data_IF_070899139505
#
_entry.id   IF_070899139505
#
_cell.length_a   1.000
_cell.length_b   1.000
_cell.length_c   1.000
_cell.angle_alpha   90.00
_cell.angle_beta   90.00
_cell.angle_gamma   90.00
#
_symmetry.space_group_name_H-M   'P 1'
#
loop_
_entity.id
_entity.type
_entity.pdbx_description
1 polymer ?
#
# COMPACT_ATOMS: atom_id res chain seq x y z
N UNK A 1 -5.22 38.21 -3.00
CA UNK A 1 -5.80 37.32 -2.84
C UNK A 1 -5.30 35.77 -3.39
N UNK A 2 -5.93 35.62 -5.24
CA UNK A 2 -5.76 34.36 -5.54
C UNK A 2 -4.33 33.95 -5.54
N UNK A 3 -3.39 34.75 -6.21
CA UNK A 3 -1.93 34.53 -5.98
C UNK A 3 -1.46 34.40 -4.53
N UNK A 4 -1.36 34.71 -3.47
CA UNK A 4 -0.95 34.28 -2.21
C UNK A 4 -1.55 33.33 -2.03
N UNK A 5 -2.71 32.73 -2.49
CA UNK A 5 -3.18 31.58 -1.87
C UNK A 5 -2.53 30.21 -2.51
N UNK A 6 -2.32 31.12 -3.95
CA UNK A 6 -1.16 29.70 -4.80
C UNK A 6 -0.17 29.95 -3.86
N UNK A 7 0.51 30.74 -3.93
CA UNK A 7 2.00 30.64 -2.97
C UNK A 7 2.19 30.05 -1.97
N UNK A 8 0.67 29.96 -1.05
CA UNK A 8 0.74 29.84 0.58
C UNK A 8 0.49 28.04 -0.10
N UNK A 9 0.11 27.96 -0.57
CA UNK A 9 -0.52 26.40 -1.01
C UNK A 9 0.78 25.61 -1.97
N UNK A 10 1.44 26.49 -2.46
CA UNK A 10 2.60 25.62 -3.25
C UNK A 10 3.76 25.25 -2.06
N UNK A 11 3.96 26.62 -1.15
CA UNK A 11 4.84 26.79 -0.31
C UNK A 11 4.80 25.37 0.69
N UNK A 12 3.31 25.00 0.99
CA UNK A 12 3.22 24.08 1.44
C UNK A 12 3.52 22.58 1.32
N UNK A 13 2.79 22.03 0.15
CA UNK A 13 3.12 21.23 -0.85
C UNK A 13 4.32 20.58 -0.85
N UNK A 14 5.27 21.92 -0.95
CA UNK A 14 6.44 21.55 -1.13
C UNK A 14 7.74 21.32 0.18
N UNK A 15 7.38 21.98 1.19
CA UNK A 15 7.78 21.27 2.59
C UNK A 15 7.40 19.60 2.71
N UNK A 16 6.03 19.99 2.38
CA UNK A 16 5.03 18.18 2.49
C UNK A 16 6.09 17.13 1.02
N UNK A 17 6.76 17.66 -0.19
CA UNK A 17 7.47 16.99 -0.97
C UNK A 17 8.83 16.55 -0.32
N UNK A 18 9.22 17.94 0.50
CA UNK A 18 10.78 17.47 0.63
C UNK A 18 10.79 16.22 1.88
N UNK A 19 9.97 16.41 2.74
CA UNK A 19 9.85 16.23 4.00
C UNK A 19 9.33 14.11 3.11
N UNK A 20 8.30 13.58 2.36
CA UNK A 20 8.24 12.39 1.81
C UNK A 20 9.47 11.98 0.77
N UNK A 21 10.04 13.06 0.14
CA UNK A 21 11.38 12.24 -1.04
C UNK A 21 12.66 11.84 0.14
N UNK A 22 12.54 12.90 1.50
CA UNK A 22 13.67 12.30 2.17
C UNK A 22 13.41 11.40 2.91
N UNK A 23 12.18 10.52 3.22
CA UNK A 23 11.30 9.76 3.97
C UNK A 23 11.64 8.03 3.05
N UNK A 24 11.15 8.39 1.89
CA UNK A 24 11.70 7.73 0.43
C UNK A 24 13.40 7.31 0.22
N UNK A 25 13.49 7.73 0.49
CA UNK A 25 15.32 7.78 0.44
C UNK A 25 16.06 7.15 1.81
N UNK A 26 15.59 7.72 3.23
CA UNK A 26 15.73 7.80 4.24
C UNK A 26 15.14 5.50 4.62
N UNK A 27 14.42 5.68 5.04
CA UNK A 27 13.61 4.49 4.74
C UNK A 27 14.00 3.19 4.36
N UNK A 28 14.57 2.87 2.49
CA UNK A 28 15.22 1.89 2.37
C UNK A 28 16.65 1.57 2.35
N UNK A 29 17.61 2.70 3.42
CA UNK A 29 19.02 2.87 3.88
C UNK A 29 18.71 2.20 5.58
N UNK A 30 17.86 2.80 6.57
CA UNK A 30 17.12 2.20 7.74
C UNK A 30 17.26 0.38 7.69
N UNK A 31 16.25 0.31 6.00
CA UNK A 31 16.32 -1.29 6.18
C UNK A 31 17.02 -1.94 4.94
N UNK A 32 18.47 -1.39 4.80
CA UNK A 32 19.05 -2.15 4.41
C UNK A 32 19.94 -3.20 4.21
N UNK A 33 20.22 -3.38 5.23
CA UNK A 33 20.39 -5.16 5.24
C UNK A 33 19.19 -5.78 5.45
N UNK A 34 18.47 -5.80 5.27
CA UNK A 34 16.70 -6.70 5.05
C UNK A 34 16.56 -6.47 3.75
N UNK A 35 17.09 -5.55 2.88
CA UNK A 35 17.08 -5.89 1.57
C UNK A 35 18.17 -6.52 0.66
N UNK A 36 17.06 -7.76 -0.40
CA UNK A 36 18.13 -8.77 -0.73
C UNK A 36 19.08 -8.23 -1.20
N UNK A 37 20.45 -8.99 -1.59
CA UNK A 37 21.57 -8.51 -2.43
C UNK A 37 20.94 -8.46 -3.94
N UNK A 38 20.20 -9.57 -4.50
CA UNK A 38 19.37 -10.11 -5.56
C UNK A 38 18.36 -9.48 -5.84
N UNK A 39 17.89 -8.24 -6.81
CA UNK A 39 16.77 -7.82 -6.94
C UNK A 39 16.13 -7.64 -8.42
N UNK A 40 14.63 -8.06 -8.94
CA UNK A 40 14.35 -7.86 -10.23
C UNK A 40 14.49 -6.94 -10.83
N UNK A 41 15.09 -6.94 -11.86
CA UNK A 41 15.50 -5.79 -12.38
C UNK A 41 14.49 -5.29 -13.50
N UNK A 42 14.47 -6.05 -14.36
CA UNK A 42 13.95 -6.28 -15.69
C UNK A 42 13.02 -7.36 -16.18
N UNK A 43 12.09 -6.99 -16.75
CA UNK A 43 10.86 -8.25 -16.14
C UNK A 43 10.40 -8.62 -18.24
N UNK A 44 10.60 -9.45 -18.71
CA UNK A 44 9.84 -9.60 -20.32
C UNK A 44 8.43 -9.26 -20.04
N UNK A 45 8.07 -8.99 -21.63
CA UNK A 45 6.62 -8.98 -21.64
C UNK A 45 5.20 -10.47 -21.12
N UNK A 46 5.78 -10.93 -21.23
CA UNK A 46 5.29 -12.28 -20.48
C UNK A 46 5.27 -12.30 -19.24
N UNK A 47 5.88 -11.60 -18.15
CA UNK A 47 5.81 -11.43 -16.80
C UNK A 47 7.19 -12.24 -16.15
N UNK A 48 8.18 -13.07 -16.95
CA UNK A 48 9.45 -13.47 -16.34
C UNK A 48 10.67 -12.77 -15.94
N UNK A 49 11.49 -12.81 -15.12
CA UNK A 49 12.32 -12.02 -14.77
C UNK A 49 13.32 -12.34 -15.97
N UNK A 50 13.97 -11.50 -16.77
CA UNK A 50 14.59 -11.83 -18.13
C UNK A 50 16.38 -10.95 -17.41
N UNK A 51 16.19 -9.96 -16.22
CA UNK A 51 17.00 -9.72 -15.58
C UNK A 51 17.04 -9.19 -14.33
N UNK A 52 17.87 -9.88 -13.29
CA UNK A 52 18.46 -9.51 -11.85
C UNK A 52 18.99 -8.97 -11.85
N UNK A 53 19.22 -7.89 -11.09
CA UNK A 53 19.85 -6.71 -10.52
C UNK A 53 20.29 -6.66 -9.11
N UNK A 54 21.15 -5.87 -8.74
CA UNK A 54 21.70 -6.06 -7.67
C UNK A 54 21.10 -4.84 -6.76
N UNK A 55 20.57 -4.91 -4.96
CA UNK A 55 20.18 -3.98 -4.30
C UNK A 55 20.96 -2.44 -4.55
N UNK A 56 21.76 -2.65 -5.24
CA UNK A 56 22.52 -1.35 -5.32
C UNK A 56 22.00 0.13 -6.22
N UNK A 57 21.04 -0.97 -6.97
CA UNK A 57 20.63 -0.08 -8.62
C UNK A 57 18.93 0.80 -7.77
N UNK A 58 19.11 0.50 -6.47
CA UNK A 58 18.21 1.54 -5.44
C UNK A 58 19.04 2.63 -5.41
N UNK A 59 20.19 2.69 -5.21
CA UNK A 59 21.08 3.90 -5.25
C UNK A 59 21.10 5.01 -6.37
N UNK A 60 21.32 4.10 -7.49
CA UNK A 60 20.94 4.81 -8.41
C UNK A 60 19.43 5.49 -9.12
N UNK A 61 18.24 4.96 -8.13
CA UNK A 61 16.93 5.65 -8.40
C UNK A 61 16.86 6.72 -7.01
N UNK A 62 17.31 6.42 -6.29
CA UNK A 62 17.03 7.92 -5.43
C UNK A 62 17.66 8.67 -5.87
N UNK A 63 19.53 8.55 -6.96
CA UNK A 63 20.06 10.06 -7.42
C UNK A 63 19.44 10.27 -8.18
N UNK A 64 18.86 9.32 -9.40
CA UNK A 64 17.53 10.19 -10.18
C UNK A 64 16.63 10.95 -9.48
N UNK A 65 15.93 10.33 -8.76
CA UNK A 65 15.00 11.37 -7.81
C UNK A 65 14.71 12.48 -7.18
N UNK A 66 16.14 12.37 -6.80
CA UNK A 66 16.90 13.91 -6.26
C UNK A 66 17.44 14.63 -7.24
N UNK A 67 17.68 14.38 -8.70
CA UNK A 67 18.32 14.88 -9.44
C UNK A 67 17.03 15.45 -10.13
N UNK A 68 15.84 14.90 -10.24
CA UNK A 68 14.68 15.24 -11.08
C UNK A 68 13.89 15.71 -10.23
N UNK A 69 13.28 16.09 -8.60
CA UNK A 69 13.12 17.08 -7.58
C UNK A 69 14.23 18.39 -7.63
N UNK A 70 15.67 18.36 -8.07
CA UNK A 70 16.52 19.42 -8.02
C UNK A 70 16.35 20.52 -9.14
N UNK A 71 16.41 19.50 -10.25
CA UNK A 71 15.67 20.47 -11.90
C UNK A 71 14.56 21.18 -11.71
N UNK A 72 13.69 20.49 -11.05
CA UNK A 72 11.62 20.62 -10.73
C UNK A 72 12.04 21.80 -9.65
N UNK A 73 12.45 21.76 -9.05
CA UNK A 73 12.99 22.85 -7.74
C UNK A 73 13.62 24.09 -8.70
N UNK A 74 14.75 24.09 -9.63
CA UNK A 74 15.18 24.93 -10.06
C UNK A 74 14.38 25.52 -11.15
N UNK A 75 13.71 25.15 -11.97
CA UNK A 75 12.16 25.67 -12.87
C UNK A 75 11.12 25.94 -11.84
N UNK A 76 11.18 25.88 -10.66
CA UNK A 76 9.84 26.67 -9.79
C UNK A 76 10.08 27.63 -9.23
N UNK A 77 11.62 27.90 -9.02
CA UNK A 77 12.38 29.22 -8.29
C UNK A 77 12.13 30.19 -9.36
N UNK A 78 12.89 30.05 -10.70
CA UNK A 78 12.53 30.84 -11.94
C UNK A 78 10.87 31.14 -12.07
N UNK A 79 10.33 30.40 -11.99
CA UNK A 79 8.74 30.47 -11.90
C UNK A 79 8.11 31.47 -10.81
N UNK A 80 8.36 31.14 -9.49
CA UNK A 80 7.94 32.08 -8.97
C UNK A 80 8.60 33.64 -8.58
N UNK A 81 10.30 33.28 -8.95
CA UNK A 81 10.93 34.72 -8.82
C UNK A 81 10.15 35.53 -10.23
N UNK A 82 10.07 35.49 -11.38
CA UNK A 82 10.03 36.02 -12.11
C UNK A 82 8.24 36.58 -12.40
N UNK A 83 7.19 35.50 -11.40
CA UNK A 83 5.51 35.97 -11.56
C UNK A 83 5.80 36.77 -10.43
N UNK A 84 6.71 36.89 -9.15
CA UNK A 84 6.11 37.84 -8.04
C UNK A 84 7.35 38.83 -8.18
N UNK A 85 7.81 38.84 -9.26
CA UNK A 85 8.43 40.17 -9.34
C UNK A 85 7.91 41.55 -9.62
N UNK A 86 8.19 42.92 -9.47
CA UNK A 86 8.02 44.36 -9.97
C UNK A 86 7.78 44.57 -10.79
N UNK A 87 8.42 44.08 -12.03
CA UNK A 87 8.20 43.96 -13.24
C UNK A 87 7.55 43.03 -14.10
N UNK A 88 7.59 41.82 -13.55
CA UNK A 88 6.35 40.44 -14.18
C UNK A 88 5.58 40.98 -15.35
N UNK A 89 5.43 40.41 -16.23
CA UNK A 89 4.63 40.63 -17.68
C UNK A 89 3.22 39.66 -17.10
N UNK A 90 2.67 39.91 -18.18
CA UNK A 90 1.12 39.24 -18.16
C UNK A 90 1.43 37.86 -18.42
N UNK A 91 2.67 37.36 -18.91
CA UNK A 91 2.84 36.01 -19.37
C UNK A 91 3.57 35.01 -17.94
N UNK A 92 4.35 36.07 -17.25
CA UNK A 92 5.04 36.09 -15.94
C UNK A 92 3.64 35.19 -15.17
N UNK A 93 2.90 36.57 -14.83
CA UNK A 93 1.78 36.00 -14.16
C UNK A 93 0.87 35.10 -14.05
N UNK A 94 0.76 34.59 -15.42
CA UNK A 94 0.23 33.53 -16.07
C UNK A 94 0.82 32.09 -15.63
N UNK A 95 2.18 32.08 -15.92
CA UNK A 95 3.00 31.00 -15.72
C UNK A 95 3.27 31.03 -14.24
N UNK A 96 3.05 31.54 -13.21
CA UNK A 96 2.71 31.92 -11.87
C UNK A 96 1.92 31.12 -11.14
N UNK A 97 0.14 31.59 -12.03
CA UNK A 97 -0.63 31.03 -11.57
C UNK A 97 -1.24 29.55 -12.17
N UNK A 98 -0.41 28.84 -12.77
CA UNK A 98 -0.47 27.77 -14.37
C UNK A 98 0.34 26.49 -14.12
N UNK A 99 1.23 27.04 -14.34
CA UNK A 99 2.65 26.36 -14.29
C UNK A 99 3.12 26.14 -13.03
N UNK A 100 3.56 26.92 -12.14
CA UNK A 100 3.70 26.73 -11.17
C UNK A 100 3.47 25.84 -10.28
N UNK A 101 2.40 26.16 -9.79
CA UNK A 101 1.42 25.15 -8.86
C UNK A 101 1.48 23.34 -9.56
N UNK A 102 1.07 23.80 -11.40
CA UNK A 102 1.37 22.52 -11.86
C UNK A 102 3.02 21.54 -11.34
N UNK A 103 4.05 22.29 -11.66
CA UNK A 103 5.32 21.75 -11.69
C UNK A 103 4.97 21.32 -9.95
N UNK A 104 4.89 22.00 -9.08
CA UNK A 104 4.69 21.60 -7.61
C UNK A 104 3.95 20.46 -7.41
N UNK A 105 2.78 19.89 -8.03
CA UNK A 105 1.94 18.60 -7.57
C UNK A 105 2.68 17.40 -8.85
N UNK A 106 3.33 17.76 -9.56
CA UNK A 106 4.31 16.99 -10.32
C UNK A 106 5.53 16.19 -9.58
N UNK A 107 6.21 17.52 -8.90
CA UNK A 107 7.02 16.86 -7.69
C UNK A 107 6.72 16.25 -6.78
N UNK A 108 5.60 16.57 -6.34
CA UNK A 108 4.89 15.70 -5.10
C UNK A 108 4.63 14.37 -5.68
N UNK A 109 4.13 14.23 -6.65
CA UNK A 109 3.60 13.00 -7.29
C UNK A 109 4.59 11.86 -7.95
N UNK A 110 6.02 12.78 -8.47
CA UNK A 110 7.35 12.08 -8.62
C UNK A 110 7.84 11.28 -7.38
N UNK A 111 8.14 11.98 -6.08
CA UNK A 111 8.51 11.05 -5.10
C UNK A 111 7.63 9.75 -4.59
N UNK A 112 6.22 9.28 -5.08
CA UNK A 112 5.60 8.27 -5.29
C UNK A 112 6.39 7.26 -6.34
N UNK A 113 7.34 7.81 -7.28
CA UNK A 113 7.46 6.80 -8.63
C UNK A 113 8.56 5.62 -8.03
N UNK A 114 9.32 5.56 -6.59
CA UNK A 114 10.26 4.68 -6.40
C UNK A 114 9.41 3.16 -5.84
N UNK A 115 8.19 3.93 -4.74
CA UNK A 115 7.76 3.02 -4.44
C UNK A 115 6.65 2.14 -4.88
N UNK A 116 5.58 2.95 -6.36
CA UNK A 116 5.19 2.57 -7.33
C UNK A 116 5.74 1.30 -8.27
N UNK A 117 7.07 1.84 -8.53
CA UNK A 117 8.18 0.73 -9.21
C UNK A 117 8.43 -0.27 -8.31
N UNK A 118 8.98 -0.09 -7.21
CA UNK A 118 9.04 -0.51 -5.88
C UNK A 118 7.63 -2.04 -5.49
N UNK A 119 6.52 -1.69 -5.66
CA UNK A 119 5.24 -2.87 -5.48
C UNK A 119 5.14 -3.25 -6.59
N UNK A 120 5.28 -2.65 -7.65
CA UNK A 120 4.73 -3.11 -9.03
C UNK A 120 6.00 -4.30 -9.05
N UNK A 121 7.25 -3.93 -9.12
CA UNK A 121 8.50 -5.24 -9.53
C UNK A 121 7.80 -6.51 -8.07
N UNK A 122 7.78 -5.75 -6.27
CA UNK A 122 7.61 -6.81 -5.54
C UNK A 122 6.02 -7.45 -5.90
N UNK A 123 5.27 -7.19 -6.36
CA UNK A 123 3.82 -7.36 -7.00
C UNK A 123 3.84 -8.94 -7.77
N UNK A 124 4.69 -8.44 -9.08
CA UNK A 124 5.24 -9.37 -9.79
C UNK A 124 6.35 -10.33 -9.99
N UNK A 125 7.30 -10.54 -8.76
CA UNK A 125 7.62 -11.10 -8.09
C UNK A 125 7.15 -12.47 -7.39
N UNK A 126 6.17 -11.59 -6.51
CA UNK A 126 5.23 -12.42 -5.83
C UNK A 126 3.85 -13.08 -6.80
N UNK A 127 4.10 -12.62 -7.92
CA UNK A 127 2.86 -13.45 -8.61
C UNK A 127 3.92 -14.95 -8.55
N UNK A 128 3.38 -15.90 -7.88
CA UNK A 128 4.15 -17.41 -8.14
C UNK A 128 3.34 -17.98 -9.66
N UNK A 129 4.69 -18.88 -10.13
CA UNK A 129 4.11 -19.75 -11.34
C UNK A 129 2.55 -19.81 -11.96
N UNK A 130 1.84 -19.16 -13.01
CA UNK A 130 0.63 -19.19 -13.11
C UNK A 130 0.25 -20.10 -13.84
N UNK A 131 0.98 -21.29 -13.90
CA UNK A 131 0.60 -22.98 -13.94
C UNK A 131 -0.31 -23.41 -12.37
N UNK A 132 0.97 -22.75 -11.32
CA UNK A 132 0.51 -23.53 -10.02
C UNK A 132 -0.74 -22.95 -9.42
N UNK A 133 -1.00 -21.33 -10.00
CA UNK A 133 -2.29 -20.74 -9.74
C UNK A 133 -3.08 -21.17 -10.15
N UNK A 134 -3.10 -21.63 -11.44
CA UNK A 134 -4.59 -22.37 -12.25
C UNK A 134 -4.68 -23.59 -11.65
N UNK A 135 -3.54 -24.26 -11.30
CA UNK A 135 -3.81 -25.61 -10.40
C UNK A 135 -4.81 -25.40 -9.22
N UNK A 136 -4.51 -24.57 -8.53
CA UNK A 136 -4.87 -24.58 -6.99
C UNK A 136 -6.21 -23.70 -7.30
N UNK A 137 -6.64 -22.84 -7.92
CA UNK A 137 -8.26 -22.60 -8.72
C UNK A 137 -9.05 -24.14 -9.11
N UNK A 138 -8.61 -24.69 -10.05
CA UNK A 138 -9.10 -25.62 -10.04
C UNK A 138 -9.07 -26.86 -8.97
N UNK A 139 -8.09 -26.87 -7.82
CA UNK A 139 -8.98 -27.36 -6.91
C UNK A 139 -9.85 -26.74 -6.05
N UNK A 140 -9.75 -25.40 -6.18
CA UNK A 140 -10.96 -24.62 -5.26
C UNK A 140 -12.55 -25.05 -5.65
N UNK A 141 -12.46 -25.53 -6.89
CA UNK A 141 -13.87 -25.98 -7.94
C UNK A 141 -14.16 -27.34 -7.59
N UNK A 142 -13.52 -28.30 -7.18
CA UNK A 142 -13.50 -29.57 -7.14
C UNK A 142 -13.60 -29.90 -5.50
N UNK A 143 -13.08 -29.01 -4.44
CA UNK A 143 -13.44 -29.50 -3.27
C UNK A 143 -13.81 -27.87 -2.26
N UNK A 144 -14.91 -28.29 -1.47
CA UNK A 144 -14.75 -27.68 -0.02
C UNK A 144 -13.80 -27.40 0.90
N UNK A 145 -13.05 -26.16 0.86
CA UNK A 145 -11.86 -25.84 2.15
C UNK A 145 -12.50 -25.22 3.60
N UNK A 146 -11.66 -25.62 4.01
CA UNK A 146 -12.25 -25.66 5.70
C UNK A 146 -11.77 -23.84 6.04
N UNK A 147 -12.87 -23.09 6.19
CA UNK A 147 -12.89 -21.83 6.10
C UNK A 147 -12.86 -21.10 8.02
N UNK A 148 -11.76 -20.11 8.30
CA UNK A 148 -11.94 -19.68 9.53
C UNK A 148 -11.60 -17.83 8.98
N UNK A 149 -12.53 -17.18 9.58
CA UNK A 149 -12.93 -15.84 9.87
C UNK A 149 -11.46 -15.40 10.07
N UNK A 150 -10.96 -14.16 10.07
CA UNK A 150 -10.56 -13.27 10.92
C UNK A 150 -11.18 -12.65 12.19
N UNK A 151 -10.03 -12.58 13.26
CA UNK A 151 -10.41 -12.43 14.50
C UNK A 151 -10.18 -10.47 14.67
N UNK A 152 -11.40 -9.64 15.11
CA UNK A 152 -11.29 -8.39 15.40
C UNK A 152 -11.22 -7.85 16.77
N UNK A 153 -10.31 -7.90 17.07
CA UNK A 153 -10.12 -7.06 18.49
C UNK A 153 -11.47 -6.16 18.91
N UNK A 154 -11.61 -6.27 20.16
CA UNK A 154 -12.74 -5.48 20.67
C UNK A 154 -12.67 -4.05 20.73
N UNK A 155 -10.95 -3.40 20.92
CA UNK A 155 -10.74 -2.46 20.91
C UNK A 155 -10.89 -1.60 19.60
N UNK A 156 -10.56 -2.50 18.68
CA UNK A 156 -10.57 -1.96 17.13
C UNK A 156 -11.64 -1.80 16.33
N UNK A 157 -12.34 -3.02 16.74
CA UNK A 157 -14.24 -2.84 16.92
C UNK A 157 -15.27 -1.52 17.12
N UNK A 158 -14.78 -1.21 18.25
CA UNK A 158 -15.12 0.15 19.59
C UNK A 158 -14.29 1.02 18.52
N UNK A 159 -13.56 1.36 18.28
CA UNK A 159 -12.51 2.65 16.96
C UNK A 159 -13.33 2.47 15.82
N UNK A 160 -13.98 1.34 14.89
CA UNK A 160 -14.49 1.80 13.74
C UNK A 160 -15.61 2.21 14.05
N UNK A 161 -16.45 1.93 15.12
CA UNK A 161 -18.13 2.19 15.44
C UNK A 161 -18.08 3.60 15.73
N UNK A 162 -16.67 4.53 16.55
CA UNK A 162 -17.26 5.55 17.00
C UNK A 162 -16.74 6.73 15.54
N UNK A 163 -15.32 5.61 14.84
CA UNK A 163 -15.23 7.20 13.59
C UNK A 163 -16.70 6.71 12.30
N UNK A 164 -17.04 5.36 12.22
CA UNK A 164 -18.35 5.08 10.86
C UNK A 164 -19.20 6.05 11.91
N UNK A 165 -19.70 5.93 13.17
CA UNK A 165 -20.89 6.43 13.53
C UNK A 165 -20.89 7.91 14.10
N UNK A 166 -19.41 8.31 14.47
CA UNK A 166 -19.83 10.31 14.36
C UNK A 166 -19.64 10.53 12.94
N UNK A 167 -19.19 9.95 11.79
CA UNK A 167 -19.21 10.59 10.04
C UNK A 167 -20.84 10.46 10.37
N UNK A 168 -21.57 9.37 10.49
CA UNK A 168 -23.36 9.36 10.08
C UNK A 168 -23.98 10.31 10.81
N UNK A 169 -23.52 10.46 12.35
CA UNK A 169 -24.01 11.68 13.06
C UNK A 169 -23.64 12.81 12.68
N UNK A 170 -22.52 13.54 11.69
CA UNK A 170 -22.39 14.30 11.84
C UNK A 170 -22.97 14.43 10.01
N UNK A 171 -23.39 13.67 9.21
CA UNK A 171 -24.50 13.53 8.20
C UNK A 171 -25.84 13.92 8.15
N UNK A 172 -26.14 12.75 9.20
CA UNK A 172 -27.52 13.12 9.70
C UNK A 172 -27.94 14.41 10.18
N UNK A 173 -27.39 14.90 10.95
CA UNK A 173 -27.38 16.26 11.76
C UNK A 173 -27.60 17.09 10.73
N UNK A 174 -26.36 17.38 9.53
CA UNK A 174 -26.44 18.46 8.36
C UNK A 174 -27.88 17.75 7.58
N UNK A 175 -28.14 16.64 7.04
CA UNK A 175 -29.99 16.50 6.74
C UNK A 175 -30.97 17.14 6.99
N UNK A 176 -31.01 16.70 8.51
CA UNK A 176 -32.12 16.98 9.34
C UNK A 176 -32.10 18.54 10.09
N UNK A 177 -31.16 19.07 9.90
CA UNK A 177 -31.52 20.79 10.24
C UNK A 177 -31.35 21.51 9.23
N UNK A 178 -30.21 21.41 8.19
CA UNK A 178 -30.13 21.64 6.77
C UNK A 178 -30.88 21.73 5.48
N UNK A 179 -31.69 20.38 5.93
CA UNK A 179 -32.53 19.99 4.31
C UNK A 179 -31.31 19.74 3.23
N UNK A 180 -29.80 19.95 3.37
CA UNK A 180 -28.74 19.73 2.19
C UNK A 180 -28.10 18.14 2.43
N UNK A 181 -27.72 17.19 1.62
CA UNK A 181 -26.77 16.57 1.35
C UNK A 181 -25.30 17.24 1.55
N UNK A 182 -24.87 16.90 2.51
CA UNK A 182 -23.32 17.15 2.92
C UNK A 182 -22.29 16.12 1.79
N UNK A 183 -21.96 16.33 0.79
CA UNK A 183 -21.88 15.05 -0.22
C UNK A 183 -20.21 15.00 0.06
N UNK A 184 -19.44 15.58 1.13
CA UNK A 184 -17.79 15.41 1.68
C UNK A 184 -17.74 14.71 2.76
N UNK A 185 -19.42 14.61 3.47
CA UNK A 185 -19.25 13.41 4.49
C UNK A 185 -19.41 12.67 3.88
N UNK A 186 -20.65 12.36 3.10
CA UNK A 186 -21.14 11.05 2.66
C UNK A 186 -20.00 10.27 1.69
N UNK A 187 -18.87 11.25 0.97
CA UNK A 187 -17.52 10.44 0.44
C UNK A 187 -16.84 10.25 1.60
N UNK A 188 -17.05 10.84 2.41
CA UNK A 188 -15.53 10.28 3.36
C UNK A 188 -15.98 9.19 4.31
N UNK A 189 -17.49 8.67 4.42
CA UNK A 189 -18.13 7.44 5.02
C UNK A 189 -17.89 6.40 3.45
N UNK A 190 -18.25 6.44 2.68
CA UNK A 190 -17.88 5.55 1.45
C UNK A 190 -16.59 5.23 1.13
N UNK A 191 -15.70 5.98 1.58
CA UNK A 191 -14.37 5.33 1.72
C UNK A 191 -13.75 4.97 2.76
N UNK A 192 -14.10 5.23 3.94
CA UNK A 192 -14.34 4.31 5.20
C UNK A 192 -15.14 3.32 5.09
N UNK A 193 -15.50 3.12 4.30
CA UNK A 193 -16.51 1.97 4.50
C UNK A 193 -15.68 0.78 3.29
N UNK A 194 -15.47 1.54 2.18
CA UNK A 194 -14.38 0.59 1.43
C UNK A 194 -12.82 0.03 2.26
N UNK A 195 -12.33 0.92 2.80
CA UNK A 195 -11.04 0.07 3.81
C UNK A 195 -11.37 -0.81 4.80
N UNK A 196 -12.61 0.02 5.64
CA UNK A 196 -13.38 -1.22 6.60
C UNK A 196 -13.68 -2.57 6.29
N UNK A 197 -14.79 -2.55 5.67
CA UNK A 197 -15.48 -3.71 4.61
C UNK A 197 -14.70 -4.91 4.48
N UNK A 198 -13.35 -4.76 3.63
CA UNK A 198 -12.70 -5.96 3.16
C UNK A 198 -11.92 -6.35 4.59
N UNK A 199 -11.69 -5.75 5.25
CA UNK A 199 -10.75 -5.95 6.50
C UNK A 199 -11.26 -6.63 7.43
N UNK A 200 -12.82 -6.54 7.53
CA UNK A 200 -13.68 -7.37 8.55
C UNK A 200 -13.96 -8.60 7.35
N UNK A 201 -14.11 -8.68 6.77
CA UNK A 201 -14.27 -9.62 5.58
C UNK A 201 -13.17 -10.76 5.41
N UNK A 202 -12.11 -10.78 5.65
CA UNK A 202 -11.18 -11.79 5.53
C UNK A 202 -11.87 -12.94 5.81
N UNK A 203 -11.05 -13.98 4.94
CA UNK A 203 -11.28 -15.34 5.29
C UNK A 203 -9.54 -16.08 5.03
N UNK A 204 -9.64 -17.43 5.85
CA UNK A 204 -8.60 -18.07 5.83
C UNK A 204 -8.70 -19.71 5.59
N UNK A 205 -8.91 -19.85 4.39
CA UNK A 205 -9.66 -21.09 3.62
C UNK A 205 -8.39 -22.58 3.43
N UNK A 206 -8.70 -23.72 4.37
CA UNK A 206 -7.70 -24.58 4.28
C UNK A 206 -8.08 -25.07 2.96
N UNK A 207 -7.13 -25.67 2.02
CA UNK A 207 -7.56 -26.69 0.93
C UNK A 207 -6.49 -27.90 0.98
N UNK A 208 -6.84 -29.27 0.25
CA UNK A 208 -6.06 -30.21 0.18
C UNK A 208 -4.38 -29.79 0.05
N UNK A 209 -4.23 -29.00 -0.83
CA UNK A 209 -2.77 -28.73 -1.51
C UNK A 209 -2.24 -27.32 -1.06
N UNK A 210 -3.57 -26.11 -0.73
CA UNK A 210 -2.70 -24.85 -0.44
C UNK A 210 -3.63 -24.31 0.60
N UNK A 211 -3.18 -23.31 0.98
CA UNK A 211 -3.58 -22.43 2.06
C UNK A 211 -3.76 -20.85 1.49
N UNK A 212 -5.26 -20.38 1.73
CA UNK A 212 -5.99 -19.34 0.73
C UNK A 212 -6.55 -18.35 1.90
N UNK A 213 -5.60 -16.80 1.64
CA UNK A 213 -6.10 -15.65 2.06
C UNK A 213 -6.94 -14.97 1.30
N UNK A 214 -8.05 -14.60 1.67
CA UNK A 214 -8.97 -14.39 1.14
C UNK A 214 -9.58 -12.59 1.64
N UNK A 215 -9.04 -11.97 0.72
CA UNK A 215 -9.70 -10.51 1.17
C UNK A 215 -10.53 -9.09 0.66
N UNK A 216 -11.29 -10.43 0.04
CA UNK A 216 -12.57 -9.52 -0.44
C UNK A 216 -12.44 -8.95 -2.02
N UNK A 217 -12.41 -7.91 -2.59
CA UNK A 217 -11.63 -7.14 -3.30
C UNK A 217 -10.20 -6.54 -3.62
N UNK A 218 -9.50 -6.81 -2.58
CA UNK A 218 -7.98 -6.59 -1.87
C UNK A 218 -7.45 -7.52 -2.51
N UNK A 219 -7.58 -8.87 -2.66
CA UNK A 219 -7.12 -10.02 -3.17
C UNK A 219 -7.12 -11.02 -2.82
N UNK A 220 -6.48 -11.71 -3.32
CA UNK A 220 -6.63 -13.31 -2.95
C UNK A 220 -5.10 -13.97 -2.98
N UNK A 221 -4.56 -13.96 -1.86
CA UNK A 221 -3.38 -14.86 -1.72
C UNK A 221 -3.33 -16.30 -1.71
N UNK A 222 -2.58 -17.10 -2.17
CA UNK A 222 -2.40 -18.51 -1.79
C UNK A 222 -1.19 -19.11 -1.96
N UNK A 223 -0.47 -19.83 -0.56
CA UNK A 223 0.27 -20.48 -0.29
C UNK A 223 0.39 -21.71 -0.14
N UNK A 224 1.49 -22.68 -0.99
CA UNK A 224 1.37 -24.21 -0.89
C UNK A 224 1.66 -24.08 0.31
N UNK A 225 1.60 -25.81 1.29
CA UNK A 225 1.82 -25.96 2.20
C UNK A 225 3.37 -26.85 2.38
N UNK A 226 3.68 -26.76 0.94
CA UNK A 226 5.09 -27.39 0.72
C UNK A 226 6.24 -26.06 1.06
N UNK A 227 5.85 -24.56 0.66
CA UNK A 227 6.85 -23.61 0.69
C UNK A 227 6.72 -22.61 2.30
N UNK A 228 6.02 -23.36 3.16
CA UNK A 228 6.08 -23.33 4.71
C UNK A 228 6.60 -23.93 5.13
N UNK A 229 7.69 -23.15 5.25
CA UNK A 229 9.16 -23.14 6.61
C UNK A 229 8.99 -22.92 8.06
N UNK A 230 8.09 -21.53 8.16
CA UNK A 230 8.00 -21.64 9.81
C UNK A 230 6.42 -21.23 10.36
N UNK A 231 5.98 -21.43 11.29
CA UNK A 231 4.66 -21.07 11.69
C UNK A 231 5.03 -21.07 13.20
N UNK A 232 4.47 -19.41 13.73
CA UNK A 232 4.73 -19.33 15.32
C UNK A 232 3.95 -18.01 15.89
N UNK A 233 3.11 -18.00 16.62
CA UNK A 233 2.61 -16.78 17.67
C UNK A 233 3.20 -15.57 17.26
N UNK A 234 2.58 -14.46 17.45
CA UNK A 234 3.13 -12.73 16.95
C UNK A 234 1.92 -12.24 17.69
N UNK A 235 2.93 -10.97 18.51
CA UNK A 235 1.69 -10.11 18.84
C UNK A 235 2.50 -9.00 18.05
N UNK A 236 2.97 -8.82 16.68
CA UNK A 236 3.97 -8.08 15.96
C UNK A 236 3.10 -6.99 14.96
N UNK A 237 2.77 -6.07 15.93
CA UNK A 237 1.75 -4.54 15.53
C UNK A 237 2.01 -4.16 14.05
N UNK A 238 3.19 -5.00 12.92
CA UNK A 238 3.19 -4.46 11.53
C UNK A 238 2.07 -4.37 11.14
N UNK A 239 1.66 -3.80 10.25
CA UNK A 239 0.39 -3.45 9.25
C UNK A 239 0.26 -4.66 8.90
N UNK A 240 -0.91 -5.45 8.38
CA UNK A 240 -0.73 -6.50 7.71
C UNK A 240 -2.58 -6.45 7.37
N UNK A 241 -3.08 -7.14 6.75
CA UNK A 241 -4.91 -7.44 6.54
C UNK A 241 -4.95 -8.77 7.11
N UNK A 242 -5.04 -8.03 8.78
CA UNK A 242 -5.54 -8.87 10.13
C UNK A 242 -6.07 -7.95 10.98
N UNK A 243 -7.39 -8.01 11.61
CA UNK A 243 -7.95 -6.56 12.40
C UNK A 243 -7.53 -7.45 14.26
N UNK A 244 -6.73 -8.53 14.54
CA UNK A 244 -6.42 -8.48 15.75
C UNK A 244 -5.12 -8.58 15.71
N UNK A 245 -4.47 -8.69 16.96
CA UNK A 245 -3.18 -8.71 17.58
C UNK A 245 -2.30 -9.42 17.67
N UNK A 246 -3.09 -10.71 17.98
CA UNK A 246 -2.94 -11.99 18.33
C UNK A 246 -2.98 -13.14 17.44
N UNK A 247 -1.86 -13.14 16.63
CA UNK A 247 -1.42 -13.69 15.49
C UNK A 247 -0.76 -14.52 15.05
N UNK A 248 -1.17 -15.41 14.01
CA UNK A 248 0.20 -16.42 13.21
C UNK A 248 0.96 -16.04 12.64
N UNK A 249 2.65 -15.91 12.55
CA UNK A 249 3.11 -15.26 11.81
C UNK A 249 3.62 -16.75 10.45
N UNK A 250 3.10 -16.99 9.61
CA UNK A 250 3.40 -18.15 8.34
C UNK A 250 4.83 -17.48 7.64
N UNK A 251 6.03 -17.55 8.14
CA UNK A 251 7.03 -17.83 7.14
C UNK A 251 7.26 -18.85 6.04
N UNK A 252 7.19 -18.45 4.66
CA UNK A 252 6.81 -19.41 3.51
C UNK A 252 8.09 -18.64 2.28
N UNK A 253 8.45 -19.72 1.34
CA UNK A 253 9.52 -19.31 0.33
C UNK A 253 8.55 -19.39 -0.90
N UNK A 254 8.82 -18.11 -1.79
CA UNK A 254 7.95 -17.92 -3.07
C UNK A 254 9.27 -17.46 -4.18
N UNK A 255 9.63 -18.56 -4.69
CA UNK A 255 10.87 -17.92 -6.19
C UNK A 255 12.01 -17.82 -5.30
N UNK A 256 12.53 -18.70 -4.48
CA UNK A 256 13.34 -18.35 -3.73
C UNK A 256 13.54 -17.22 -2.49
N UNK A 257 12.38 -16.41 -2.26
CA UNK A 257 12.32 -15.24 -1.36
C UNK A 257 11.46 -15.88 -0.27
N UNK A 258 12.18 -15.67 0.87
CA UNK A 258 11.44 -15.61 2.05
C UNK A 258 10.28 -14.35 2.62
N UNK A 259 9.09 -15.27 2.33
CA UNK A 259 8.45 -14.00 2.93
C UNK A 259 7.58 -14.19 4.25
N UNK A 260 6.72 -13.31 5.02
CA UNK A 260 5.82 -13.79 6.00
C UNK A 260 4.15 -13.18 5.55
N UNK A 261 3.56 -14.04 6.18
CA UNK A 261 2.03 -13.41 6.53
C UNK A 261 1.36 -13.72 7.63
N UNK A 262 1.14 -12.71 8.13
CA UNK A 262 0.78 -11.89 9.42
C UNK A 262 -0.82 -12.28 9.68
N UNK A 263 -1.41 -13.10 10.05
CA UNK A 263 -2.46 -13.58 9.91
C UNK A 263 -3.66 -13.93 11.16
N UNK A 264 -4.69 -13.49 11.68
CA UNK A 264 -5.63 -13.25 12.87
C UNK A 264 -6.90 -14.45 12.90
N UNK A 265 -6.87 -15.74 12.58
CA UNK A 265 -7.84 -16.54 12.66
C UNK A 265 -8.53 -16.44 13.88
N UNK A 266 -10.32 -16.51 14.18
CA UNK A 266 -10.95 -16.40 15.21
C UNK A 266 -10.45 -17.43 16.50
N UNK A 267 -10.58 -18.65 15.18
CA UNK A 267 -10.09 -20.17 16.51
C UNK A 267 -8.44 -19.97 16.48
N UNK A 268 -7.55 -19.42 16.53
CA UNK A 268 -6.52 -19.11 16.06
C UNK A 268 -5.67 -20.84 16.61
N UNK A 269 -5.93 -21.07 17.87
CA UNK A 269 -5.02 -22.70 18.06
C UNK A 269 -5.73 -23.57 17.28
N UNK A 270 -7.03 -23.87 16.88
CA UNK A 270 -7.61 -25.01 15.91
C UNK A 270 -6.96 -24.81 14.58
N UNK A 271 -6.92 -23.55 13.90
CA UNK A 271 -6.35 -22.97 13.10
C UNK A 271 -4.79 -23.72 12.82
N UNK A 272 -3.84 -23.22 13.65
CA UNK A 272 -2.78 -23.64 13.95
C UNK A 272 -2.55 -25.18 13.64
N UNK A 273 -2.94 -25.89 14.26
CA UNK A 273 -2.92 -27.07 14.73
C UNK A 273 -3.50 -27.87 13.09
N UNK A 274 -4.29 -27.49 12.87
CA UNK A 274 -4.83 -27.65 11.11
C UNK A 274 -3.99 -27.59 9.72
N UNK A 275 -3.23 -26.51 10.28
CA UNK A 275 -2.11 -25.93 9.14
C UNK A 275 -1.05 -26.87 9.42
N UNK A 276 -0.56 -26.76 10.61
CA UNK A 276 0.90 -27.69 11.12
C UNK A 276 0.20 -29.28 10.43
N UNK A 277 -0.62 -29.86 10.71
CA UNK A 277 -0.63 -31.07 9.91
C UNK A 277 -1.10 -31.43 8.68
N UNK A 278 -1.05 -30.10 7.99
CA UNK A 278 -1.11 -30.39 6.42
C UNK A 278 0.08 -29.94 5.86
N UNK A 279 1.13 -29.17 6.91
CA UNK A 279 2.23 -28.94 6.39
C UNK A 279 3.53 -30.49 6.96
N UNK A 280 3.14 -31.21 7.52
CA UNK A 280 3.89 -32.34 7.44
C UNK A 280 3.47 -33.54 6.90
N UNK A 281 2.90 -33.51 5.99
CA UNK A 281 2.56 -34.63 4.29
C UNK A 281 3.03 -34.48 3.32
#
# INVERSE_FOLDING_TARGET
MREEKVLRTCKIVRKITVIIGLAVTILPILFWNYIPDKIPAHYGVSGKVDRVGGKEELILLFFVLWLVLGSLSVVSYYLKTSGVSKYANEKDNEHLQTIYPMITWITLITTFTPIVVYIGKARKHSAGNPSEKAKFVQAESREEGIAYRTAVDWWLALLFILVIGGELWIFFQSLLNKGKVEWITLVAVILILLLVVPLVRIKYILYSEHFLISAGYLGKQRIAYSSIVNIKETHNPLSAPACSLDRVEIDYVVSGMHKFALISPVHLKMFKKELESRCEK
#
